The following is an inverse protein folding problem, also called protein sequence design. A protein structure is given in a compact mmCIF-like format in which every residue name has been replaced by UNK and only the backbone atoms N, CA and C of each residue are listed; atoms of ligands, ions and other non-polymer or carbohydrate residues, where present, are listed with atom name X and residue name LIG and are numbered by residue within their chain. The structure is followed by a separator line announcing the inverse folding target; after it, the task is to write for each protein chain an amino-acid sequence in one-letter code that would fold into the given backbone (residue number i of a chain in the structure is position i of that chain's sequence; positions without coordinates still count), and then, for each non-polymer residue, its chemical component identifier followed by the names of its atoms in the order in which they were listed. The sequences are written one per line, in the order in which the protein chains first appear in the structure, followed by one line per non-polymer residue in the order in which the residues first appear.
data_IF_143662895404
#
_entry.id   IF_143662895404
#
_cell.length_a   1.000
_cell.length_b   1.000
_cell.length_c   1.000
_cell.angle_alpha   90.00
_cell.angle_beta   90.00
_cell.angle_gamma   90.00
#
_symmetry.space_group_name_H-M   'P 1'
#
loop_
_entity.id
_entity.type
_entity.pdbx_description
1 polymer ?
#
# COMPACT_ATOMS: atom_id res chain seq x y z
N UNK A 1 -12.21 22.83 0.14
CA UNK A 1 -10.60 22.91 -0.43
C UNK A 1 -9.69 22.44 0.63
N UNK A 2 -9.28 21.41 0.42
CA UNK A 2 -8.20 20.68 0.85
C UNK A 2 -6.64 20.61 0.39
N UNK A 3 -5.49 21.73 0.93
CA UNK A 3 -4.83 21.77 0.87
C UNK A 3 -3.48 20.97 0.19
N UNK A 4 -2.87 21.75 -0.68
CA UNK A 4 -1.26 21.52 -0.32
C UNK A 4 -0.27 20.62 -0.35
N UNK A 5 -0.85 19.26 -0.99
CA UNK A 5 0.21 18.21 -1.12
C UNK A 5 0.53 18.00 -2.29
N UNK A 6 0.76 18.70 -3.49
CA UNK A 6 1.30 18.39 -5.02
C UNK A 6 2.40 18.88 -5.34
N UNK A 7 3.52 17.97 -4.54
CA UNK A 7 4.87 17.70 -4.26
C UNK A 7 5.57 16.72 -4.65
N UNK A 8 4.95 15.91 -3.78
CA UNK A 8 5.21 13.94 -3.76
C UNK A 8 4.39 13.17 -4.00
N UNK A 9 4.71 12.32 -4.85
CA UNK A 9 4.21 10.56 -4.65
C UNK A 9 3.46 10.36 -3.26
N UNK A 10 2.30 10.09 -2.58
CA UNK A 10 2.54 9.20 -1.26
C UNK A 10 3.16 8.31 -1.45
N UNK A 11 3.35 7.61 -0.19
CA UNK A 11 3.69 6.43 0.19
C UNK A 11 2.20 5.60 0.21
N UNK A 12 1.86 4.19 -0.31
CA UNK A 12 0.98 3.67 0.29
C UNK A 12 0.41 3.64 1.35
N UNK A 13 1.75 2.98 2.30
CA UNK A 13 0.76 3.34 3.86
C UNK A 13 0.26 5.05 4.19
N UNK A 14 0.57 5.82 3.50
CA UNK A 14 -0.32 7.43 3.47
C UNK A 14 -1.66 7.13 2.98
N UNK A 15 -1.79 6.70 1.71
CA UNK A 15 -2.79 6.30 0.97
C UNK A 15 -3.89 5.84 1.90
N UNK A 16 -3.35 4.60 2.97
CA UNK A 16 -4.12 3.52 3.60
C UNK A 16 -4.51 4.02 4.75
N UNK A 17 -3.26 5.21 5.67
CA UNK A 17 -4.03 5.77 6.67
C UNK A 17 -4.86 6.57 6.02
N UNK A 18 -4.58 7.35 5.17
CA UNK A 18 -6.28 8.51 4.73
C UNK A 18 -7.26 7.56 4.74
N UNK A 19 -7.04 6.62 3.96
CA UNK A 19 -8.33 5.57 3.78
C UNK A 19 -8.90 4.96 5.27
N UNK A 20 -7.80 5.19 6.11
CA UNK A 20 -8.91 4.63 7.97
C UNK A 20 -9.75 5.68 7.85
N UNK A 21 -8.69 6.77 7.84
CA UNK A 21 -9.38 8.42 8.34
C UNK A 21 -10.73 8.52 8.09
N UNK A 22 -11.18 8.22 6.41
CA UNK A 22 -12.39 8.51 5.84
C UNK A 22 -13.40 7.23 6.07
N UNK A 23 -12.64 6.12 6.16
CA UNK A 23 -14.13 4.81 6.33
C UNK A 23 -14.00 3.88 7.32
N UNK A 24 -13.07 4.48 8.46
CA UNK A 24 -12.97 3.64 9.63
C UNK A 24 -12.54 2.00 9.80
N UNK A 25 -12.16 1.43 8.63
CA UNK A 25 -11.59 0.38 8.52
C UNK A 25 -11.94 -0.22 6.77
N UNK A 26 -10.72 -0.72 6.29
CA UNK A 26 -10.45 -1.05 4.95
C UNK A 26 -11.74 -2.11 4.44
N UNK A 27 -11.97 -3.12 4.85
CA UNK A 27 -12.71 -4.44 5.09
C UNK A 27 -14.35 -3.41 4.72
N UNK A 28 -14.78 -2.68 5.80
CA UNK A 28 -15.72 -1.76 5.72
C UNK A 28 -15.96 -0.41 4.32
N UNK A 29 -14.99 -0.34 4.03
CA UNK A 29 -14.47 0.58 2.53
C UNK A 29 -15.20 -0.42 1.48
N UNK A 30 -14.27 -1.96 1.26
CA UNK A 30 -14.33 -2.95 0.66
C UNK A 30 -16.30 -3.36 0.25
N UNK A 31 -16.45 -2.99 1.38
CA UNK A 31 -18.02 -4.20 1.36
C UNK A 31 -19.18 -2.63 0.97
N UNK A 32 -18.66 -1.36 1.49
CA UNK A 32 -19.56 -0.38 0.86
C UNK A 32 -19.64 -0.17 -0.61
N UNK A 33 -18.14 -0.15 -1.35
CA UNK A 33 -18.05 -0.23 -2.97
C UNK A 33 -17.95 -1.36 -3.53
N UNK A 34 -18.41 -2.41 -3.09
CA UNK A 34 -18.86 -3.77 -3.53
C UNK A 34 -17.66 -4.58 -4.33
N UNK A 35 -16.40 -4.29 -3.39
CA UNK A 35 -15.10 -5.01 -3.77
C UNK A 35 -14.89 -6.20 -3.45
N UNK A 36 -14.23 -6.75 -3.71
CA UNK A 36 -13.20 -8.26 -3.31
C UNK A 36 -12.37 -7.75 -2.14
N UNK A 37 -12.54 -8.54 -1.10
CA UNK A 37 -12.18 -8.80 0.34
C UNK A 37 -10.48 -8.68 -0.11
N UNK A 38 -9.79 -7.59 0.39
CA UNK A 38 -8.53 -7.75 0.25
C UNK A 38 -7.92 -7.11 -1.09
N UNK A 39 -8.89 -6.60 -1.81
CA UNK A 39 -8.91 -6.22 -3.10
C UNK A 39 -7.81 -4.72 -2.91
N UNK A 40 -8.39 -4.06 -1.71
CA UNK A 40 -7.68 -2.72 -1.51
C UNK A 40 -6.28 -2.92 -1.32
N UNK A 41 -5.87 -3.90 -0.22
CA UNK A 41 -4.57 -4.76 0.38
C UNK A 41 -3.40 -4.83 -1.09
N UNK A 42 -4.28 -5.46 -1.91
CA UNK A 42 -3.44 -5.88 -3.62
C UNK A 42 -3.02 -4.63 -4.25
N UNK A 43 -3.79 -3.63 -4.12
CA UNK A 43 -4.02 -2.13 -5.12
C UNK A 43 -2.67 -2.01 -3.99
N UNK A 44 -3.01 -1.42 -3.18
CA UNK A 44 -1.37 -0.77 -2.30
C UNK A 44 -0.33 -1.58 -1.92
N UNK A 45 -0.27 -2.67 -2.42
CA UNK A 45 1.46 -3.50 -2.81
C UNK A 45 0.92 -3.71 -3.85
N UNK A 46 0.74 -3.32 -4.89
CA UNK A 46 0.96 -3.06 -6.68
C UNK A 46 0.87 -4.54 -6.98
N UNK A 47 0.33 -5.74 -6.27
CA UNK A 47 0.22 -6.98 -6.84
C UNK A 47 -0.80 -6.86 -7.97
N UNK A 48 -2.09 -5.93 -7.75
CA UNK A 48 -2.93 -5.72 -8.78
C UNK A 48 -3.45 -4.11 -9.20
N UNK A 49 -4.00 -4.14 -10.50
CA UNK A 49 -3.94 -2.85 -10.39
C UNK A 49 -5.65 -3.03 -11.53
N UNK A 50 -7.23 -3.11 -10.44
CA UNK A 50 -8.23 -3.07 -10.63
C UNK A 50 -8.54 -1.62 -10.86
N UNK A 51 -8.95 -1.30 -11.98
CA UNK A 51 -9.41 0.16 -12.54
C UNK A 51 -10.45 0.39 -11.40
N UNK A 52 -11.49 -0.19 -11.20
CA UNK A 52 -12.87 -0.13 -10.02
C UNK A 52 -12.21 0.23 -8.86
N UNK A 53 -11.13 -0.54 -8.11
CA UNK A 53 -10.77 -0.50 -6.49
C UNK A 53 -9.67 0.71 -6.42
N UNK A 54 -9.61 1.28 -7.30
CA UNK A 54 -8.34 2.43 -7.59
C UNK A 54 -9.43 3.63 -8.34
N UNK A 55 -10.39 3.55 -8.57
CA UNK A 55 -11.55 4.68 -8.66
C UNK A 55 -12.13 5.29 -7.25
N UNK A 56 -12.57 4.04 -6.56
CA UNK A 56 -13.25 3.41 -5.41
C UNK A 56 -11.96 4.59 -3.91
N UNK A 57 -10.71 4.22 -4.49
CA UNK A 57 -10.12 4.89 -3.61
C UNK A 57 -9.73 5.91 -3.70
N UNK A 58 -9.59 6.73 -4.98
CA UNK A 58 -9.13 7.77 -5.31
C UNK A 58 -10.93 9.00 -4.99
N UNK A 59 -11.49 8.30 -5.02
CA UNK A 59 -13.42 8.71 -4.47
C UNK A 59 -12.97 9.37 -3.14
N UNK A 60 -12.66 7.58 -2.10
CA UNK A 60 -12.94 7.89 -0.54
C UNK A 60 -11.63 8.94 -0.52
N UNK A 61 -10.19 8.79 -0.60
CA UNK A 61 -9.05 9.73 0.09
C UNK A 61 -9.08 10.86 -0.77
N UNK A 62 -9.74 11.28 -1.81
CA UNK A 62 -9.56 12.39 -2.34
C UNK A 62 -8.10 12.48 -3.36
N UNK A 63 -7.87 11.69 -3.63
CA UNK A 63 -6.65 11.65 -4.86
C UNK A 63 -6.96 11.64 -5.71
N UNK A 64 -6.52 12.13 -6.71
CA UNK A 64 -6.44 11.37 -8.43
C UNK A 64 -5.98 10.01 -8.72
N UNK A 65 -6.62 9.41 -9.32
CA UNK A 65 -6.39 8.21 -9.85
C UNK A 65 -4.95 8.11 -10.22
N UNK A 66 -4.63 9.14 -11.42
CA UNK A 66 -2.89 9.42 -11.71
C UNK A 66 -1.68 8.76 -10.38
N UNK A 67 -2.47 9.83 -9.58
CA UNK A 67 -1.47 9.71 -7.98
C UNK A 67 -1.23 8.66 -7.20
N UNK A 68 -2.50 7.96 -7.42
CA UNK A 68 -2.35 6.72 -6.72
C UNK A 68 -1.69 5.50 -7.30
N UNK A 69 -1.82 5.28 -8.85
CA UNK A 69 -1.28 4.92 -9.63
C UNK A 69 0.37 5.13 -9.79
N UNK A 70 0.76 6.14 -9.48
CA UNK A 70 2.13 6.73 -9.43
C UNK A 70 2.81 5.77 -8.14
N UNK A 71 1.79 6.33 -6.91
CA UNK A 71 1.76 5.51 -5.71
C UNK A 71 2.54 4.45 -5.51
N UNK A 72 1.43 3.19 -5.79
CA UNK A 72 1.36 1.78 -6.15
C UNK A 72 2.93 1.67 -6.94
N UNK A 73 3.17 1.96 -8.31
CA UNK A 73 4.16 2.00 -9.03
C UNK A 73 5.35 1.79 -8.57
N UNK A 74 5.67 3.37 -7.57
CA UNK A 74 6.91 3.30 -6.75
C UNK A 74 7.17 2.56 -5.57
N UNK A 75 5.99 1.81 -4.85
CA UNK A 75 6.42 0.69 -4.10
C UNK A 75 6.49 -0.02 -4.33
N UNK A 76 5.97 -0.94 -5.43
CA UNK A 76 6.63 -2.29 -6.25
C UNK A 76 7.86 -2.31 -6.40
N UNK A 77 8.53 -1.40 -6.92
CA UNK A 77 9.87 -1.13 -7.61
C UNK A 77 10.87 -0.76 -6.48
N UNK A 78 10.30 -0.45 -5.13
CA UNK A 78 11.21 -0.15 -4.02
C UNK A 78 11.22 -1.81 -3.48
N UNK A 79 10.02 -2.08 -3.46
CA UNK A 79 9.79 -3.49 -2.63
C UNK A 79 10.77 -4.86 -3.59
N UNK A 80 10.73 -4.71 -4.34
CA UNK A 80 11.89 -5.56 -5.55
C UNK A 80 13.43 -5.50 -5.47
N UNK A 81 13.95 -4.32 -5.29
CA UNK A 81 14.96 -3.56 -4.70
C UNK A 81 15.39 -3.95 -3.27
N UNK A 82 14.50 -3.90 -1.78
CA UNK A 82 14.95 -4.46 -0.96
C UNK A 82 14.64 -6.52 -0.95
N UNK A 83 14.76 -6.76 -2.03
CA UNK A 83 14.40 -8.10 -1.65
C UNK A 83 16.02 -8.43 -2.17
N UNK A 84 16.68 -7.92 -2.28
CA UNK A 84 18.34 -8.30 -1.93
C UNK A 84 18.65 -9.29 -1.03
N UNK A 85 18.35 -10.87 -1.12
CA UNK A 85 18.72 -11.52 0.05
C UNK A 85 19.95 -11.40 0.72
N UNK A 86 20.00 -10.96 1.88
CA UNK A 86 21.35 -10.74 2.52
C UNK A 86 20.74 -10.77 4.02
N UNK A 87 20.09 -11.88 4.70
CA UNK A 87 20.00 -12.06 5.42
C UNK A 87 19.57 -13.60 5.80
N UNK A 88 19.79 -14.51 5.11
CA UNK A 88 19.97 -15.87 6.08
C UNK A 88 21.46 -15.91 6.79
N UNK A 89 21.30 -15.60 8.19
CA UNK A 89 21.87 -16.32 9.25
C UNK A 89 22.84 -17.26 9.03
N UNK A 90 23.67 -17.18 9.70
CA UNK A 90 24.72 -17.79 10.55
C UNK A 90 25.17 -17.12 12.06
N UNK A 91 24.41 -16.89 12.57
CA UNK A 91 24.77 -16.73 13.99
C UNK A 91 24.26 -17.97 14.69
N UNK A 92 24.35 -19.05 14.87
CA UNK A 92 25.09 -20.14 15.68
C UNK A 92 25.93 -19.67 16.39
N UNK A 93 26.81 -19.00 17.37
CA UNK A 93 27.40 -18.94 18.52
C UNK A 93 26.56 -19.78 19.38
N UNK A 94 27.32 -21.21 19.60
CA UNK A 94 27.18 -21.77 21.08
C UNK A 94 27.83 -22.80 20.67
N UNK A 95 29.30 -22.79 21.01
CA UNK A 95 30.22 -23.78 21.39
C UNK A 95 30.14 -24.45 22.40
N UNK A 96 29.55 -26.23 22.14
CA UNK A 96 29.11 -26.94 23.48
C UNK A 96 30.43 -27.03 24.41
N UNK A 97 30.32 -26.14 25.30
CA UNK A 97 30.99 -26.30 26.32
C UNK A 97 31.25 -27.66 26.91
N UNK A 98 32.10 -28.43 26.89
CA UNK A 98 32.02 -29.69 27.68
C UNK A 98 33.54 -29.96 27.74
#
# INVERSE_FOLDING_TARGET
MIVGHMARIPHPEEIKALLRIAETNMTAFEKRYDLPRGSTFDVLRGRTTTGRTIEALASAVGIDVSIIVKSVKRANRLSLSNYTSEKSDSHRLNEGAK
#
